data_IF_676397193161
#
_entry.id   IF_676397193161
#
_cell.length_a   1.000
_cell.length_b   1.000
_cell.length_c   1.000
_cell.angle_alpha   90.00
_cell.angle_beta   90.00
_cell.angle_gamma   90.00
#
_symmetry.space_group_name_H-M   'P 1'
#
loop_
_entity.id
_entity.type
_entity.pdbx_description
1 polymer ?
#
# COMPACT_ATOMS: atom_id res chain seq x y z
N UNK A 1 7.33 -16.98 -10.68
CA UNK A 1 6.19 -16.19 -11.24
C UNK A 1 6.47 -14.59 -11.92
N UNK A 2 5.62 -14.59 -12.82
CA UNK A 2 5.90 -12.96 -13.43
C UNK A 2 5.11 -12.00 -12.44
N UNK A 3 5.38 -10.96 -12.16
CA UNK A 3 4.61 -9.66 -11.45
C UNK A 3 4.05 -8.90 -12.55
N UNK A 4 2.63 -9.18 -12.60
CA UNK A 4 1.76 -7.94 -13.80
C UNK A 4 0.88 -7.35 -12.79
N UNK A 5 0.83 -6.37 -13.60
CA UNK A 5 -0.25 -5.14 -13.14
C UNK A 5 -1.54 -5.55 -12.63
N UNK A 6 -2.05 -6.50 -12.60
CA UNK A 6 -3.11 -6.98 -11.76
C UNK A 6 -3.04 -7.12 -10.13
N UNK A 7 -1.48 -7.74 -9.70
CA UNK A 7 -0.81 -8.09 -8.42
C UNK A 7 -0.87 -6.74 -7.45
N UNK A 8 0.11 -5.63 -8.58
CA UNK A 8 -0.10 -4.26 -7.61
C UNK A 8 -1.12 -3.45 -7.63
N UNK A 9 -2.79 -4.02 -8.45
CA UNK A 9 -3.81 -3.29 -8.07
C UNK A 9 -4.09 -4.42 -6.70
N UNK A 10 -4.29 -5.77 -6.48
CA UNK A 10 -4.39 -6.12 -5.60
C UNK A 10 -4.20 -6.07 -4.19
N UNK A 11 -2.51 -5.63 -4.22
CA UNK A 11 -2.16 -5.31 -3.43
C UNK A 11 -2.60 -4.12 -2.68
N UNK A 12 -2.67 -2.65 -3.47
CA UNK A 12 -3.23 -1.79 -3.45
C UNK A 12 -5.09 -1.55 -2.94
N UNK A 13 -5.72 -2.66 -2.96
CA UNK A 13 -7.11 -2.72 -2.97
C UNK A 13 -6.92 -3.33 -1.54
N UNK A 14 -6.07 -4.38 -1.07
CA UNK A 14 -5.99 -4.81 0.63
C UNK A 14 -5.13 -3.49 1.36
N UNK A 15 -4.50 -3.15 0.60
CA UNK A 15 -3.90 -1.47 1.84
C UNK A 15 -4.89 -0.89 1.76
N UNK A 16 -5.93 -0.42 0.73
CA UNK A 16 -7.28 0.29 0.97
C UNK A 16 -8.26 0.46 2.06
N UNK A 17 -8.39 -1.16 2.18
CA UNK A 17 -9.20 -2.53 2.60
C UNK A 17 -8.61 -1.88 4.34
N UNK A 18 -7.23 -2.41 4.36
CA UNK A 18 -6.84 -2.57 5.41
C UNK A 18 -6.85 -0.78 6.18
N UNK A 19 -6.87 0.22 5.47
CA UNK A 19 -6.71 1.28 6.02
C UNK A 19 -8.45 2.25 6.54
N UNK A 20 -8.91 1.57 5.81
CA UNK A 20 -10.96 1.35 6.08
C UNK A 20 -11.58 0.87 6.96
N UNK A 21 -10.87 -0.41 7.54
CA UNK A 21 -11.53 -1.00 8.78
C UNK A 21 -10.26 -0.66 9.81
N UNK A 22 -9.57 0.06 9.86
CA UNK A 22 -8.70 0.36 10.89
C UNK A 22 -8.77 1.44 11.56
N UNK A 23 -8.86 2.67 10.25
CA UNK A 23 -9.39 3.70 11.05
C UNK A 23 -11.17 3.88 11.11
N UNK A 24 -11.65 3.26 11.13
CA UNK A 24 -13.03 2.70 11.88
C UNK A 24 -12.69 1.89 12.83
N UNK A 25 -12.22 1.20 12.86
CA UNK A 25 -12.01 0.85 14.38
C UNK A 25 -10.93 1.54 15.65
N UNK A 26 -10.07 2.49 15.11
CA UNK A 26 -9.56 3.34 15.39
C UNK A 26 -10.54 4.18 16.31
N UNK A 27 -11.50 5.20 14.90
CA UNK A 27 -12.52 5.96 15.25
C UNK A 27 -13.26 5.21 16.56
N UNK A 28 -13.49 3.98 16.35
CA UNK A 28 -14.46 3.27 17.19
C UNK A 28 -14.09 3.32 18.71
N UNK A 29 -13.06 3.25 18.80
CA UNK A 29 -11.60 3.11 19.87
C UNK A 29 -11.74 4.30 20.96
N UNK A 30 -11.74 5.35 19.78
CA UNK A 30 -12.12 6.84 20.59
C UNK A 30 -13.24 7.39 20.94
N UNK A 31 -14.06 6.57 20.20
CA UNK A 31 -15.55 7.27 20.67
C UNK A 31 -15.75 6.33 21.51
N UNK A 32 -15.66 5.25 22.39
CA UNK A 32 -15.77 4.46 23.23
C UNK A 32 -14.88 5.25 24.68
N UNK A 33 -13.55 5.64 24.55
CA UNK A 33 -12.72 6.11 25.53
C UNK A 33 -13.04 7.65 25.69
N UNK A 34 -13.92 8.65 24.37
CA UNK A 34 -14.17 9.45 25.28
C UNK A 34 -15.49 9.79 25.73
N UNK A 35 -16.47 9.09 25.56
CA UNK A 35 -17.58 8.14 26.49
C UNK A 35 -17.97 8.19 27.67
N UNK A 36 -15.99 7.81 28.04
CA UNK A 36 -15.56 7.64 29.67
C UNK A 36 -15.96 5.93 30.18
N UNK A 37 -15.88 4.76 29.17
CA UNK A 37 -16.31 3.75 28.71
C UNK A 37 -15.76 3.14 30.16
N UNK A 38 -15.01 2.58 31.32
CA UNK A 38 -14.25 1.92 31.63
C UNK A 38 -14.25 0.52 31.52
N UNK A 39 -12.93 0.56 30.96
CA UNK A 39 -12.26 -1.19 30.56
C UNK A 39 -11.38 -0.76 30.82
N UNK A 40 -10.52 -1.99 31.26
CA UNK A 40 -9.14 -2.61 31.99
C UNK A 40 -8.08 -2.55 30.90
N UNK A 41 -6.97 -1.59 31.55
CA UNK A 41 -5.69 -0.55 30.75
C UNK A 41 -5.28 -2.22 29.83
N UNK A 42 -5.48 -3.00 29.84
CA UNK A 42 -4.49 -4.03 28.89
C UNK A 42 -5.69 -3.93 27.47
N UNK A 43 -6.96 -3.37 27.62
CA UNK A 43 -7.58 -3.40 26.73
C UNK A 43 -7.48 -2.39 25.44
N UNK A 44 -6.99 -1.26 26.54
CA UNK A 44 -6.57 -0.24 25.43
C UNK A 44 -5.30 -0.13 24.67
N UNK A 45 -4.55 -0.49 25.52
CA UNK A 45 -3.17 -0.98 25.08
C UNK A 45 -2.99 -1.93 23.67
N UNK A 46 -3.35 -2.93 23.96
CA UNK A 46 -3.88 -4.00 23.11
C UNK A 46 -4.41 -3.22 21.74
N UNK A 47 -5.88 -2.83 22.13
CA UNK A 47 -6.31 -2.31 20.57
C UNK A 47 -5.89 -1.22 20.20
N UNK A 48 -5.04 -0.37 20.96
CA UNK A 48 -3.95 0.55 20.12
C UNK A 48 -2.68 0.32 19.08
N UNK A 49 -2.04 -1.17 20.16
CA UNK A 49 -1.25 -1.67 19.44
C UNK A 49 -1.60 -2.62 18.05
N UNK A 50 -2.64 -2.98 18.48
CA UNK A 50 -3.02 -3.89 17.13
C UNK A 50 -3.48 -2.88 15.83
N UNK A 51 -4.48 -1.32 16.01
CA UNK A 51 -4.57 -0.84 15.19
C UNK A 51 -2.74 -0.22 14.68
N UNK A 52 -1.83 0.00 14.96
CA UNK A 52 -0.67 0.72 14.86
C UNK A 52 0.22 -0.68 13.89
N UNK A 53 -0.11 -1.60 14.70
CA UNK A 53 0.48 -2.53 13.73
C UNK A 53 0.09 -2.87 11.93
N UNK A 54 -1.09 -2.55 12.32
CA UNK A 54 -1.79 -3.23 11.02
C UNK A 54 -2.24 -1.65 9.76
N UNK A 55 -2.25 -0.58 10.66
CA UNK A 55 -1.53 0.74 9.51
C UNK A 55 -0.56 0.01 8.63
N UNK A 56 0.50 0.11 9.77
CA UNK A 56 2.01 -0.03 9.34
C UNK A 56 2.24 -1.42 7.77
N UNK A 57 1.31 -2.06 7.98
CA UNK A 57 0.94 -3.41 7.46
C UNK A 57 0.46 -2.51 5.72
N UNK A 58 -0.63 -1.62 6.52
CA UNK A 58 -1.32 -1.39 5.05
C UNK A 58 -0.33 -0.30 4.34
N UNK A 59 0.73 0.49 5.05
CA UNK A 59 1.84 1.26 4.58
C UNK A 59 2.64 0.36 3.27
N UNK A 60 3.12 -0.77 4.14
CA UNK A 60 3.94 -1.71 3.81
C UNK A 60 3.33 -2.01 2.27
N UNK A 61 2.35 -2.49 2.31
CA UNK A 61 1.17 -3.14 1.23
C UNK A 61 1.36 -1.97 0.03
N UNK A 62 1.04 -0.86 0.52
CA UNK A 62 1.04 0.36 -0.12
C UNK A 62 2.36 0.74 -0.96
N UNK A 63 3.14 0.84 -0.26
CA UNK A 63 4.56 0.99 -0.93
C UNK A 63 5.01 -0.10 -2.19
N UNK A 64 4.74 -1.99 -1.39
CA UNK A 64 4.81 -3.08 -2.76
C UNK A 64 3.85 -2.52 -3.77
N UNK A 65 2.54 -2.65 -3.94
CA UNK A 65 1.76 -2.37 -4.53
C UNK A 65 2.03 -1.31 -5.55
N UNK A 66 2.62 -0.13 -5.35
CA UNK A 66 2.84 1.17 -5.83
C UNK A 66 4.52 0.77 -6.69
N UNK A 67 5.41 -0.06 -5.86
CA UNK A 67 6.87 -0.65 -6.73
C UNK A 67 6.27 -1.34 -8.27
N UNK A 68 5.27 -2.14 -7.69
CA UNK A 68 5.13 -3.74 -8.77
C UNK A 68 4.74 -2.75 -10.06
N UNK A 69 3.31 -1.66 -9.50
CA UNK A 69 2.83 -0.76 -10.50
C UNK A 69 3.81 -0.33 -11.02
N UNK A 70 4.69 0.51 -10.62
CA UNK A 70 6.14 1.29 -11.23
C UNK A 70 6.69 0.38 -12.46
N UNK A 71 7.18 -0.78 -11.93
CA UNK A 71 8.12 -1.55 -12.28
C UNK A 71 7.32 -2.55 -13.73
N UNK A 72 6.27 -2.35 -13.58
CA UNK A 72 5.16 -2.82 -15.23
C UNK A 72 5.15 -2.02 -15.96
N UNK A 73 4.89 -0.59 -15.37
CA UNK A 73 5.03 0.54 -15.92
C UNK A 73 5.93 0.58 -17.20
N UNK A 74 7.28 0.90 -16.40
CA UNK A 74 9.07 0.80 -16.98
C UNK A 74 9.32 -0.12 -18.48
N UNK A 75 8.39 -1.63 -18.13
CA UNK A 75 9.01 -2.15 -18.88
C UNK A 75 7.97 -2.56 -20.00
N UNK A 76 6.38 -1.68 -19.82
CA UNK A 76 6.03 -1.22 -21.17
C UNK A 76 6.07 0.06 -21.81
N UNK A 77 7.02 0.71 -21.08
CA UNK A 77 7.40 1.99 -22.01
C UNK A 77 7.95 2.03 -23.08
N UNK A 78 7.76 2.10 -24.82
CA UNK A 78 8.66 1.87 -25.62
C UNK A 78 9.92 2.42 -25.90
N UNK A 79 10.93 2.22 -26.54
CA UNK A 79 12.07 2.69 -26.51
C UNK A 79 12.07 3.76 -26.79
N UNK A 80 12.18 5.48 -26.26
CA UNK A 80 12.37 6.42 -26.79
C UNK A 80 12.86 6.87 -28.26
N UNK A 81 11.67 7.35 -29.35
CA UNK A 81 12.16 7.54 -30.09
C UNK A 81 14.21 7.87 -30.82
N UNK A 82 14.55 8.94 -29.87
CA UNK A 82 16.30 9.02 -29.97
C UNK A 82 16.75 7.89 -29.65
N UNK A 83 16.58 6.25 -28.78
CA UNK A 83 17.15 5.37 -28.94
C UNK A 83 17.34 4.82 -30.24
N UNK A 84 16.22 4.73 -30.82
CA UNK A 84 16.34 3.94 -32.16
C UNK A 84 16.87 4.64 -32.59
N UNK A 85 17.36 6.37 -33.05
CA UNK A 85 17.60 7.34 -33.82
C UNK A 85 18.97 6.96 -33.67
N UNK A 86 19.31 6.51 -32.25
CA UNK A 86 20.96 6.46 -31.95
C UNK A 86 21.41 5.27 -32.43
N UNK A 87 20.73 4.19 -32.28
CA UNK A 87 20.87 2.78 -32.63
C UNK A 87 21.37 3.02 -33.85
N UNK A 88 20.70 3.27 -35.02
CA UNK A 88 20.57 3.07 -36.26
C UNK A 88 22.00 3.71 -36.87
N UNK A 89 22.39 5.04 -36.49
CA UNK A 89 23.33 5.41 -37.06
C UNK A 89 24.90 5.04 -36.43
N UNK A 90 24.79 4.14 -35.68
CA UNK A 90 26.01 3.27 -35.27
C UNK A 90 26.35 1.87 -35.88
N UNK A 91 25.20 1.86 -36.50
CA UNK A 91 25.64 0.33 -37.39
C UNK A 91 25.66 0.69 -38.70
N UNK A 92 25.75 2.42 -39.15
CA UNK A 92 26.36 2.77 -40.83
C UNK A 92 27.93 2.58 -40.63
#
# INVERSE_FOLDING_TARGET
MRFERKHGWFLLGVAAWGYYSWTMFARNLWNAWSAGEERAGGYWVAHTALIVVNVALAVVFTVWGLRVLRAVRDAERPASPAEEAGQTGRQE
#
